data_IF_615877770637
#
_entry.id   IF_615877770637
#
_cell.length_a   1.000
_cell.length_b   1.000
_cell.length_c   1.000
_cell.angle_alpha   90.00
_cell.angle_beta   90.00
_cell.angle_gamma   90.00
#
_symmetry.space_group_name_H-M   'P 1'
#
loop_
_entity.id
_entity.type
_entity.pdbx_description
1 polymer ?
#
# COMPACT_ATOMS: atom_id res chain seq x y z
N UNK A 1 -15.36 9.54 92.95
CA UNK A 1 -17.04 10.50 92.67
C UNK A 1 -16.78 10.47 91.55
N UNK A 2 -17.92 10.82 90.85
CA UNK A 2 -18.93 9.98 91.27
C UNK A 2 -19.96 8.86 90.03
N UNK A 3 -20.47 7.58 90.22
CA UNK A 3 -21.62 7.66 90.24
C UNK A 3 -22.28 7.20 88.48
N UNK A 4 -23.41 6.06 88.19
CA UNK A 4 -23.48 5.29 88.62
C UNK A 4 -24.00 4.26 87.46
N UNK A 5 -23.98 2.44 87.65
CA UNK A 5 -24.77 2.10 87.87
C UNK A 5 -26.49 1.72 86.77
N UNK A 6 -27.05 1.11 86.19
CA UNK A 6 -27.97 -0.10 86.23
C UNK A 6 -27.82 -0.67 85.05
N UNK A 7 -28.23 -1.95 84.75
CA UNK A 7 -28.57 -3.22 85.63
C UNK A 7 -28.72 -4.57 85.18
N UNK A 8 -28.17 -5.45 85.39
CA UNK A 8 -28.30 -7.38 85.26
C UNK A 8 -29.71 -7.17 85.71
N UNK A 9 -30.88 -8.24 85.74
CA UNK A 9 -30.27 -9.92 85.76
C UNK A 9 -31.38 -10.65 85.15
N UNK A 10 -30.75 -11.76 85.11
CA UNK A 10 -31.55 -13.32 85.25
C UNK A 10 -32.21 -14.05 84.33
N UNK A 11 -32.25 -15.27 83.79
CA UNK A 11 -32.06 -16.31 84.66
C UNK A 11 -31.63 -17.35 84.03
N UNK A 12 -30.70 -18.23 84.55
CA UNK A 12 -31.08 -19.89 84.96
C UNK A 12 -31.32 -20.74 83.90
N UNK A 13 -30.92 -21.88 83.64
CA UNK A 13 -30.94 -23.36 84.59
C UNK A 13 -30.31 -24.47 83.72
N UNK A 14 -29.36 -24.91 83.79
CA UNK A 14 -29.13 -26.28 84.45
C UNK A 14 -29.80 -27.40 83.52
N UNK A 15 -29.55 -28.93 83.09
CA UNK A 15 -28.29 -29.56 84.06
C UNK A 15 -27.91 -30.73 82.74
N UNK A 16 -26.81 -31.39 83.49
CA UNK A 16 -26.31 -31.92 82.86
C UNK A 16 -26.77 -33.32 82.82
N UNK A 17 -25.74 -34.71 81.94
CA UNK A 17 -25.73 -36.10 82.35
C UNK A 17 -27.11 -36.64 81.44
N UNK A 18 -26.88 -38.38 80.88
CA UNK A 18 -25.40 -39.21 80.39
C UNK A 18 -26.52 -40.34 79.58
N UNK A 19 -25.99 -40.47 78.45
CA UNK A 19 -25.49 -42.13 78.30
C UNK A 19 -26.34 -42.67 77.43
N UNK A 20 -26.05 -43.73 76.47
CA UNK A 20 -26.34 -44.65 76.04
C UNK A 20 -27.59 -44.84 74.84
N UNK A 21 -27.24 -45.19 73.47
CA UNK A 21 -25.64 -45.88 73.11
C UNK A 21 -26.02 -46.36 71.58
N UNK A 22 -24.57 -46.63 71.22
CA UNK A 22 -24.35 -47.32 69.93
C UNK A 22 -24.74 -47.16 68.27
N UNK A 23 -23.24 -46.84 68.13
CA UNK A 23 -22.86 -47.28 66.09
C UNK A 23 -22.83 -46.82 65.23
N UNK A 24 -21.37 -46.02 64.99
CA UNK A 24 -21.11 -46.54 63.38
C UNK A 24 -20.24 -45.03 62.54
N UNK A 25 -18.77 -45.59 62.49
CA UNK A 25 -18.15 -44.84 61.53
C UNK A 25 -17.89 -43.95 61.30
N UNK A 26 -16.77 -42.81 60.81
CA UNK A 26 -15.93 -41.63 60.57
C UNK A 26 -16.50 -40.98 59.31
N UNK A 27 -17.13 -40.06 59.11
CA UNK A 27 -17.35 -39.36 58.25
C UNK A 27 -16.16 -38.87 57.61
N UNK A 28 -15.00 -39.37 56.32
CA UNK A 28 -14.10 -38.11 55.66
C UNK A 28 -14.42 -36.61 55.83
N UNK A 29 -13.58 -35.88 56.26
CA UNK A 29 -13.43 -34.74 56.29
C UNK A 29 -13.86 -34.33 54.72
N UNK A 30 -14.52 -33.69 53.76
CA UNK A 30 -14.40 -33.70 52.45
C UNK A 30 -13.18 -32.50 52.17
N UNK A 31 -12.25 -32.55 51.38
CA UNK A 31 -11.05 -31.42 51.32
C UNK A 31 -11.79 -30.48 50.57
N UNK A 32 -11.67 -28.65 51.10
CA UNK A 32 -12.13 -27.87 50.57
C UNK A 32 -11.69 -27.89 49.29
N UNK A 33 -12.25 -27.65 48.32
CA UNK A 33 -12.21 -27.68 47.05
C UNK A 33 -10.79 -26.50 46.81
N UNK A 34 -9.91 -26.93 46.55
CA UNK A 34 -8.76 -25.80 45.98
C UNK A 34 -9.17 -25.00 45.20
N UNK A 35 -8.84 -23.56 45.58
CA UNK A 35 -9.53 -23.04 44.72
C UNK A 35 -8.27 -22.45 43.49
N UNK A 36 -7.33 -23.03 43.45
CA UNK A 36 -6.28 -23.04 42.05
C UNK A 36 -7.35 -24.21 41.29
N UNK A 37 -7.52 -25.35 41.49
CA UNK A 37 -8.00 -26.39 40.61
C UNK A 37 -9.35 -26.06 40.52
N UNK A 38 -10.28 -25.29 40.90
CA UNK A 38 -11.53 -24.55 40.66
C UNK A 38 -11.28 -23.26 39.43
N UNK A 39 -9.93 -22.96 39.29
CA UNK A 39 -9.88 -21.99 38.81
C UNK A 39 -9.12 -22.16 37.35
N UNK A 40 -8.94 -23.20 37.91
CA UNK A 40 -7.88 -23.95 36.62
C UNK A 40 -9.03 -25.10 35.86
N UNK A 41 -10.11 -25.31 36.36
CA UNK A 41 -11.58 -26.08 35.58
C UNK A 41 -12.31 -24.86 34.91
N UNK A 42 -12.17 -23.93 35.31
CA UNK A 42 -12.56 -22.81 35.10
C UNK A 42 -11.91 -21.95 33.80
N UNK A 43 -10.68 -22.37 34.08
CA UNK A 43 -10.09 -22.01 32.15
C UNK A 43 -10.10 -22.94 31.62
N UNK A 44 -10.38 -24.22 31.62
CA UNK A 44 -10.73 -24.79 30.33
C UNK A 44 -12.02 -25.26 29.99
N UNK A 45 -13.01 -25.08 31.24
CA UNK A 45 -14.55 -25.20 30.32
C UNK A 45 -14.60 -23.77 29.62
N UNK A 46 -13.82 -22.69 29.40
CA UNK A 46 -13.96 -21.41 28.58
C UNK A 46 -13.01 -21.43 27.46
N UNK A 47 -12.77 -22.16 27.28
CA UNK A 47 -11.66 -22.41 25.98
C UNK A 47 -12.55 -21.90 24.44
N UNK A 48 -13.79 -22.16 24.31
CA UNK A 48 -14.27 -21.70 23.48
C UNK A 48 -14.82 -19.87 24.10
N UNK A 49 -14.55 -19.26 24.58
CA UNK A 49 -15.10 -18.29 25.19
C UNK A 49 -13.80 -17.15 24.71
N UNK A 50 -12.69 -18.22 24.73
CA UNK A 50 -10.95 -17.52 24.69
C UNK A 50 -11.18 -16.45 23.30
N UNK A 51 -11.85 -16.43 22.53
CA UNK A 51 -11.75 -15.30 21.22
C UNK A 51 -12.49 -13.98 21.82
N UNK A 52 -13.39 -14.29 22.78
CA UNK A 52 -14.01 -12.45 23.08
C UNK A 52 -13.59 -12.44 23.79
N UNK A 53 -12.89 -10.76 24.00
CA UNK A 53 -12.33 -10.12 24.73
C UNK A 53 -12.46 -10.06 26.53
N UNK A 54 -11.88 -9.90 27.34
CA UNK A 54 -12.18 -10.17 28.96
C UNK A 54 -13.13 -9.34 29.45
N UNK A 55 -13.62 -8.48 28.86
CA UNK A 55 -14.47 -7.36 29.77
C UNK A 55 -15.36 -7.90 29.16
N UNK A 56 -15.96 -8.41 27.93
CA UNK A 56 -17.34 -8.86 27.16
C UNK A 56 -17.70 -10.65 28.24
N UNK A 57 -16.43 -11.02 28.04
CA UNK A 57 -16.52 -12.60 28.48
C UNK A 57 -16.83 -11.91 30.04
N UNK A 58 -16.41 -11.36 30.84
CA UNK A 58 -16.88 -11.39 32.12
C UNK A 58 -18.45 -10.40 32.28
N UNK A 59 -18.60 -9.79 31.53
CA UNK A 59 -20.49 -9.35 31.28
C UNK A 59 -21.12 -10.30 30.61
N UNK A 60 -20.67 -11.65 30.24
CA UNK A 60 -21.65 -12.87 29.79
C UNK A 60 -21.31 -13.59 30.99
N UNK A 61 -20.64 -13.67 31.74
CA UNK A 61 -20.09 -14.53 32.71
C UNK A 61 -21.23 -14.08 33.78
N UNK A 62 -21.39 -12.81 34.04
CA UNK A 62 -21.33 -12.18 34.98
C UNK A 62 -23.80 -11.91 34.42
N UNK A 63 -23.91 -11.98 33.17
CA UNK A 63 -25.35 -12.27 33.04
C UNK A 63 -25.64 -14.08 32.72
N UNK A 64 -25.28 -14.85 33.30
CA UNK A 64 -25.07 -16.19 32.89
C UNK A 64 -25.10 -16.79 34.38
N UNK A 65 -26.21 -16.91 35.46
CA UNK A 65 -26.14 -18.19 36.12
C UNK A 65 -25.70 -19.17 36.41
N UNK A 66 -24.93 -20.04 37.53
CA UNK A 66 -24.15 -20.61 37.64
C UNK A 66 -24.56 -21.91 37.32
N UNK A 67 -25.76 -22.58 37.18
CA UNK A 67 -26.73 -23.52 36.63
C UNK A 67 -26.75 -23.47 35.24
N UNK A 68 -27.13 -22.70 34.44
CA UNK A 68 -26.96 -22.02 32.87
C UNK A 68 -25.59 -22.13 32.86
N UNK A 69 -24.16 -21.73 33.55
CA UNK A 69 -23.32 -21.69 32.93
C UNK A 69 -22.76 -23.42 32.30
N UNK A 70 -23.06 -24.19 33.84
CA UNK A 70 -22.68 -25.75 34.00
C UNK A 70 -23.24 -26.61 32.35
N UNK A 71 -24.40 -25.62 32.16
CA UNK A 71 -25.26 -26.76 31.36
C UNK A 71 -24.48 -26.17 29.40
N UNK A 72 -23.75 -24.79 29.50
CA UNK A 72 -23.73 -24.40 28.17
C UNK A 72 -22.99 -25.93 27.16
N UNK A 73 -22.12 -26.57 27.97
CA UNK A 73 -22.08 -27.67 27.03
C UNK A 73 -22.84 -28.41 26.10
N UNK A 74 -23.85 -28.72 26.79
CA UNK A 74 -25.28 -29.57 26.35
C UNK A 74 -26.29 -28.70 25.54
N UNK A 75 -26.97 -27.71 26.47
CA UNK A 75 -27.61 -27.17 25.96
C UNK A 75 -27.16 -26.11 24.61
N UNK A 76 -25.62 -25.67 24.76
CA UNK A 76 -25.56 -25.05 23.52
C UNK A 76 -25.59 -25.84 22.09
N UNK A 77 -25.47 -27.51 21.98
CA UNK A 77 -26.00 -27.92 21.05
C UNK A 77 -26.71 -28.04 20.35
N UNK A 78 -27.86 -28.22 21.54
CA UNK A 78 -29.63 -28.43 21.32
C UNK A 78 -29.91 -27.17 20.57
N UNK A 79 -29.90 -25.84 21.78
CA UNK A 79 -30.08 -24.64 21.37
C UNK A 79 -29.61 -23.96 20.15
N UNK A 80 -28.16 -23.92 19.66
CA UNK A 80 -27.77 -23.57 18.43
C UNK A 80 -28.21 -23.68 17.56
N UNK A 81 -28.86 -24.67 16.61
CA UNK A 81 -30.21 -24.06 15.46
C UNK A 81 -31.21 -23.38 15.76
N UNK A 82 -31.59 -23.54 16.79
CA UNK A 82 -32.49 -22.22 17.33
C UNK A 82 -32.12 -20.58 17.13
N UNK A 83 -30.78 -20.95 17.52
CA UNK A 83 -30.53 -19.27 17.99
C UNK A 83 -29.79 -19.25 16.53
N UNK A 84 -29.64 -19.81 15.84
CA UNK A 84 -29.09 -19.56 14.15
C UNK A 84 -30.31 -19.04 13.19
N UNK A 85 -31.12 -19.90 13.77
CA UNK A 85 -32.69 -19.18 13.04
C UNK A 85 -32.61 -18.25 13.39
N UNK A 86 -33.15 -17.79 14.89
CA UNK A 86 -33.70 -16.24 15.67
C UNK A 86 -32.50 -15.71 14.64
N UNK A 87 -31.53 -15.59 15.09
CA UNK A 87 -30.22 -14.54 14.47
C UNK A 87 -30.29 -14.56 12.70
N UNK A 88 -30.96 -15.48 11.87
CA UNK A 88 -31.09 -15.27 10.66
C UNK A 88 -32.62 -14.19 10.68
N UNK A 89 -33.13 -14.92 10.88
CA UNK A 89 -34.59 -14.02 11.18
C UNK A 89 -34.28 -12.31 11.44
N UNK A 90 -33.10 -12.28 12.42
CA UNK A 90 -32.90 -11.23 13.04
C UNK A 90 -32.16 -10.12 11.78
N UNK A 91 -31.39 -10.96 10.90
CA UNK A 91 -30.78 -10.27 9.86
C UNK A 91 -31.69 -10.24 8.78
N UNK A 92 -32.85 -10.82 8.61
CA UNK A 92 -33.81 -10.51 7.43
C UNK A 92 -34.48 -9.62 7.87
N UNK A 93 -34.62 -8.87 9.35
CA UNK A 93 -35.43 -8.11 9.46
C UNK A 93 -34.81 -6.70 9.77
N UNK A 94 -33.57 -6.73 9.50
CA UNK A 94 -32.37 -5.46 10.19
C UNK A 94 -31.09 -6.10 8.70
N UNK A 95 -31.48 -5.90 7.08
CA UNK A 95 -30.06 -6.28 5.98
C UNK A 95 -29.07 -5.23 6.08
N UNK A 96 -29.36 -4.27 6.87
CA UNK A 96 -28.42 -3.22 7.30
C UNK A 96 -27.40 -2.75 8.36
N UNK A 97 -27.59 -4.10 9.78
CA UNK A 97 -27.15 -4.69 10.58
C UNK A 97 -25.26 -4.20 10.41
N UNK A 98 -24.93 -3.31 11.31
CA UNK A 98 -23.57 -3.42 11.24
C UNK A 98 -22.85 -3.81 12.33
N UNK A 99 -22.23 -5.61 12.67
CA UNK A 99 -21.98 -6.05 13.69
C UNK A 99 -20.78 -4.96 14.24
N UNK A 100 -19.83 -4.03 13.57
CA UNK A 100 -18.87 -4.06 14.38
C UNK A 100 -19.40 -2.47 15.03
N UNK A 101 -20.64 -1.73 15.15
CA UNK A 101 -21.12 -0.48 15.65
C UNK A 101 -21.32 -1.40 17.55
N UNK A 102 -21.67 -2.70 17.14
CA UNK A 102 -21.90 -3.62 18.65
C UNK A 102 -20.65 -3.54 19.31
N UNK A 103 -19.63 -3.61 18.77
CA UNK A 103 -18.03 -3.64 19.52
C UNK A 103 -17.37 -2.09 19.87
N UNK A 104 -18.33 -1.03 19.67
CA UNK A 104 -17.82 0.51 19.86
C UNK A 104 -16.66 0.46 19.38
N UNK A 105 -16.17 1.27 20.64
CA UNK A 105 -14.76 1.91 20.43
C UNK A 105 -13.83 0.93 20.61
N UNK A 106 -12.72 0.22 19.41
CA UNK A 106 -11.90 -0.87 19.20
C UNK A 106 -10.33 0.16 19.92
N UNK A 107 -10.40 0.28 20.99
CA UNK A 107 -8.89 1.06 21.78
C UNK A 107 -8.23 -0.06 22.22
N UNK A 108 -8.15 -1.40 21.53
CA UNK A 108 -7.34 -2.59 22.35
C UNK A 108 -7.47 -3.75 21.00
N UNK A 109 -5.95 -4.30 21.08
CA UNK A 109 -5.51 -5.50 19.95
C UNK A 109 -6.11 -6.73 20.40
N UNK A 110 -6.84 -7.13 21.50
CA UNK A 110 -7.67 -8.03 21.91
C UNK A 110 -8.84 -7.57 21.33
N UNK A 111 -9.39 -6.13 21.36
CA UNK A 111 -10.98 -6.17 20.66
C UNK A 111 -10.75 -6.25 19.22
N UNK A 112 -9.92 -5.49 19.04
CA UNK A 112 -9.54 -5.54 17.54
C UNK A 112 -9.61 -7.44 16.71
N UNK A 113 -8.85 -8.16 17.53
CA UNK A 113 -9.06 -9.45 17.39
C UNK A 113 -10.38 -10.18 17.32
N UNK A 114 -11.17 -9.96 18.64
CA UNK A 114 -12.25 -10.55 18.70
C UNK A 114 -13.50 -9.79 17.56
N UNK A 115 -13.06 -8.80 17.02
CA UNK A 115 -14.09 -8.14 15.98
C UNK A 115 -13.68 -9.63 15.02
N UNK A 116 -12.22 -9.15 14.31
CA UNK A 116 -12.21 -9.79 13.01
C UNK A 116 -12.62 -11.18 13.17
N UNK A 117 -12.34 -11.83 14.63
CA UNK A 117 -12.72 -13.32 14.84
C UNK A 117 -14.47 -13.37 14.26
N UNK A 118 -15.18 -12.35 15.32
CA UNK A 118 -16.98 -11.85 14.92
C UNK A 118 -17.01 -11.58 13.27
N UNK A 119 -16.29 -10.90 12.92
CA UNK A 119 -17.06 -10.29 11.18
C UNK A 119 -16.46 -11.71 10.41
N UNK A 120 -16.08 -12.73 10.71
CA UNK A 120 -15.79 -13.94 10.17
C UNK A 120 -16.45 -14.69 9.96
N UNK A 121 -16.99 -14.81 11.31
CA UNK A 121 -18.24 -16.20 11.80
C UNK A 121 -19.52 -15.33 11.56
N UNK A 122 -19.39 -14.18 11.35
CA UNK A 122 -20.53 -13.44 11.02
C UNK A 122 -21.96 -14.00 10.04
N UNK A 123 -23.41 -14.86 10.57
CA UNK A 123 -24.45 -15.24 9.48
C UNK A 123 -24.68 -14.11 8.40
N UNK A 124 -23.82 -13.98 7.12
CA UNK A 124 -23.88 -13.38 6.39
C UNK A 124 -25.14 -13.24 5.41
N UNK A 125 -26.37 -12.62 4.92
CA UNK A 125 -27.31 -12.69 3.98
C UNK A 125 -26.88 -13.44 3.19
N UNK A 126 -27.51 -14.47 2.32
CA UNK A 126 -27.00 -15.92 1.56
C UNK A 126 -26.74 -14.73 0.13
N UNK A 127 -27.93 -13.76 -0.31
CA UNK A 127 -27.98 -12.81 -1.50
C UNK A 127 -26.65 -12.02 -1.79
N UNK A 128 -25.75 -11.39 -0.73
CA UNK A 128 -25.28 -11.11 -0.67
C UNK A 128 -23.30 -11.69 -1.02
N UNK A 129 -22.16 -11.17 -1.22
CA UNK A 129 -21.00 -12.03 -1.49
C UNK A 129 -20.26 -11.59 -0.18
N UNK A 130 -20.78 -12.66 0.54
CA UNK A 130 -19.87 -12.67 1.97
C UNK A 130 -18.48 -12.11 1.74
N UNK A 131 -17.62 -12.96 1.08
CA UNK A 131 -16.07 -12.47 0.83
C UNK A 131 -16.17 -11.52 1.18
N UNK A 132 -16.84 -10.72 0.22
CA UNK A 132 -16.63 -9.15 -0.25
C UNK A 132 -16.86 -7.68 1.25
N UNK A 133 -18.22 -9.02 1.94
CA UNK A 133 -18.38 -8.28 3.20
C UNK A 133 -17.32 -7.78 4.08
N UNK A 134 -16.67 -9.34 4.62
CA UNK A 134 -16.12 -9.48 5.60
C UNK A 134 -14.75 -8.75 5.10
N UNK A 135 -14.18 -8.35 3.50
CA UNK A 135 -13.10 -7.63 3.25
C UNK A 135 -13.39 -6.63 3.46
N UNK A 136 -14.48 -6.04 3.25
CA UNK A 136 -14.49 -4.09 3.79
C UNK A 136 -14.88 -4.14 5.00
N UNK A 137 -15.27 -4.87 6.02
CA UNK A 137 -14.98 -5.08 7.53
C UNK A 137 -13.81 -4.72 8.17
N UNK A 138 -13.32 -5.67 7.50
CA UNK A 138 -11.48 -6.11 7.86
C UNK A 138 -10.76 -4.24 7.37
N UNK A 139 -11.35 -3.73 6.08
CA UNK A 139 -10.50 -2.42 5.73
C UNK A 139 -11.13 -2.14 6.62
N UNK A 140 -12.36 -1.79 7.23
CA UNK A 140 -12.58 -0.85 8.58
C UNK A 140 -11.63 -1.11 9.47
N UNK A 141 -11.42 -2.07 10.22
CA UNK A 141 -10.40 -2.47 11.65
C UNK A 141 -9.22 -2.32 10.87
N UNK A 142 -8.30 -2.10 10.06
CA UNK A 142 -7.42 -2.17 9.28
C UNK A 142 -6.88 -0.71 9.76
N UNK A 143 -8.38 -0.14 9.26
CA UNK A 143 -8.43 1.80 9.66
C UNK A 143 -7.91 2.01 11.21
N UNK A 144 -8.56 0.94 12.11
CA UNK A 144 -8.20 1.56 13.58
C UNK A 144 -7.12 1.09 14.14
N UNK A 145 -5.87 0.28 13.39
CA UNK A 145 -4.75 0.07 13.46
C UNK A 145 -3.80 1.38 14.24
N UNK A 146 -3.72 2.27 13.55
CA UNK A 146 -2.89 3.72 13.75
C UNK A 146 -3.65 3.90 15.57
N UNK A 147 -4.94 4.51 16.00
CA UNK A 147 -5.35 4.39 17.17
C UNK A 147 -5.37 3.21 18.11
N UNK A 148 -4.50 2.17 18.49
CA UNK A 148 -4.16 1.27 19.28
C UNK A 148 -3.44 1.53 20.12
N UNK A 149 -2.67 1.22 20.98
CA UNK A 149 -1.14 1.90 21.55
C UNK A 149 -0.02 0.70 21.11
N UNK A 150 0.90 1.70 21.04
CA UNK A 150 2.06 1.39 19.93
C UNK A 150 2.45 -0.10 19.79
N UNK A 151 2.61 -0.61 21.08
CA UNK A 151 3.06 -1.85 21.26
C UNK A 151 1.93 -3.27 20.66
N UNK A 152 0.91 -3.19 20.20
CA UNK A 152 -0.07 -3.76 20.05
C UNK A 152 -0.42 -3.88 18.65
N UNK A 153 0.17 -2.24 17.81
CA UNK A 153 -0.04 -2.21 16.73
C UNK A 153 0.62 -3.62 15.31
N UNK A 154 1.76 -3.95 16.43
CA UNK A 154 2.18 -4.80 14.77
C UNK A 154 1.65 -6.57 14.72
N UNK A 155 0.94 -6.42 16.00
CA UNK A 155 0.31 -7.46 16.15
C UNK A 155 -1.18 -7.45 15.60
N UNK A 156 -2.00 -6.66 16.11
CA UNK A 156 -2.87 -6.15 14.82
C UNK A 156 -2.92 -6.22 13.53
N UNK A 157 -1.94 -5.25 13.43
CA UNK A 157 -1.13 -5.81 11.99
C UNK A 157 -1.38 -6.93 11.23
N UNK A 158 -0.87 -7.79 12.08
CA UNK A 158 -0.42 -9.06 11.69
C UNK A 158 -1.43 -10.36 11.58
N UNK A 159 -2.44 -10.18 12.43
CA UNK A 159 -3.54 -10.50 12.65
C UNK A 159 -5.14 -10.29 11.48
N UNK A 160 -4.76 -8.91 11.08
CA UNK A 160 -5.45 -8.67 10.07
C UNK A 160 -4.67 -8.72 8.63
N UNK A 161 -3.66 -9.04 8.72
CA UNK A 161 -2.77 -9.30 7.37
C UNK A 161 -3.30 -11.03 7.14
N UNK A 162 -3.34 -12.11 7.91
CA UNK A 162 -3.51 -13.27 8.22
C UNK A 162 -4.62 -13.65 8.25
N UNK A 163 -5.36 -12.92 8.20
CA UNK A 163 -7.10 -12.83 7.86
C UNK A 163 -7.40 -12.71 6.51
N UNK A 164 -6.81 -11.64 6.08
CA UNK A 164 -7.02 -11.08 4.76
C UNK A 164 -6.50 -11.59 3.62
N UNK A 165 -5.38 -12.50 3.87
CA UNK A 165 -4.63 -13.45 3.04
C UNK A 165 -5.37 -14.76 2.49
N UNK A 166 -6.45 -14.86 3.46
CA UNK A 166 -7.16 -16.38 3.07
C UNK A 166 -8.22 -15.33 1.58
N UNK A 167 -8.26 -14.40 1.20
CA UNK A 167 -9.30 -14.09 0.19
C UNK A 167 -8.37 -13.52 -0.81
N UNK A 168 -9.23 -13.69 -1.69
CA UNK A 168 -8.32 -13.12 -3.12
C UNK A 168 -9.53 -11.92 -3.93
N UNK A 169 -8.94 -11.06 -5.10
CA UNK A 169 -9.50 -10.29 -5.89
C UNK A 169 -9.79 -9.09 -5.51
N UNK A 170 -10.29 -8.04 -5.71
CA UNK A 170 -10.12 -6.19 -5.81
C UNK A 170 -10.36 -5.77 -4.21
N UNK A 171 -11.39 -6.08 -3.31
CA UNK A 171 -11.24 -6.12 -2.24
C UNK A 171 -10.18 -6.48 -1.02
N UNK A 172 -9.22 -7.47 -1.73
CA UNK A 172 -8.41 -8.00 -1.07
C UNK A 172 -7.56 -7.29 -1.11
N UNK A 173 -6.73 -7.02 -1.90
CA UNK A 173 -5.64 -5.83 -2.70
C UNK A 173 -6.13 -4.24 -2.29
N UNK A 174 -7.15 -4.11 -1.87
CA UNK A 174 -7.63 -2.98 -1.15
C UNK A 174 -7.45 -2.76 0.42
N UNK A 175 -7.44 -3.52 1.02
CA UNK A 175 -7.51 -4.57 2.37
C UNK A 175 -5.87 -4.40 2.45
N UNK A 176 -5.07 -5.03 1.72
CA UNK A 176 -3.42 -5.28 1.74
C UNK A 176 -2.88 -4.01 1.50
N UNK A 177 -3.45 -3.13 0.70
CA UNK A 177 -3.19 -1.84 -0.02
C UNK A 177 -3.10 -0.71 0.94
N UNK A 178 -4.20 -0.34 2.21
CA UNK A 178 -4.40 0.03 2.97
C UNK A 178 -3.15 -0.42 4.30
N UNK A 179 -3.49 -1.64 4.17
CA UNK A 179 -2.22 -1.91 5.36
C UNK A 179 -0.89 -1.67 5.04
N UNK A 180 -0.28 -1.60 3.63
CA UNK A 180 1.03 -1.20 3.38
C UNK A 180 0.86 0.42 3.45
N UNK A 181 0.12 1.01 3.56
CA UNK A 181 0.05 2.66 3.54
C UNK A 181 0.02 2.80 4.90
N UNK A 182 -0.55 1.83 5.76
CA UNK A 182 -0.29 2.43 7.52
C UNK A 182 1.13 1.72 7.93
N UNK A 183 1.95 1.38 7.28
CA UNK A 183 2.84 0.93 7.84
C UNK A 183 3.66 1.65 8.67
N UNK A 184 3.71 3.17 8.61
CA UNK A 184 4.37 4.20 8.98
C UNK A 184 3.74 4.13 10.49
N UNK A 185 2.87 3.39 11.20
CA UNK A 185 1.71 3.51 12.21
C UNK A 185 2.73 2.69 13.09
N UNK A 186 3.85 1.79 12.69
CA UNK A 186 4.16 0.47 13.55
C UNK A 186 5.60 0.65 13.59
N UNK A 187 5.96 0.09 14.75
CA UNK A 187 7.06 0.22 15.62
C UNK A 187 8.23 0.13 14.69
N UNK A 188 9.33 1.04 14.40
CA UNK A 188 10.17 1.27 13.49
C UNK A 188 11.21 0.28 12.86
N UNK A 189 11.62 -0.82 14.34
CA UNK A 189 12.18 -1.88 14.26
C UNK A 189 11.74 -3.19 13.48
N UNK A 190 10.13 -3.07 13.24
CA UNK A 190 9.02 -4.06 12.50
C UNK A 190 8.73 -3.27 11.40
N UNK A 191 8.69 -2.21 11.01
CA UNK A 191 8.19 -2.01 9.49
C UNK A 191 9.00 -2.58 8.56
N UNK A 192 10.26 -2.88 8.81
CA UNK A 192 10.85 -3.96 7.46
C UNK A 192 10.37 -5.17 7.04
N UNK A 193 10.24 -5.87 8.50
CA UNK A 193 9.61 -6.68 8.69
C UNK A 193 8.17 -7.28 8.32
N UNK A 194 6.88 -6.54 8.43
CA UNK A 194 6.05 -6.01 7.87
C UNK A 194 6.05 -5.71 6.71
N UNK A 195 6.71 -4.92 6.04
CA UNK A 195 6.77 -5.00 4.80
C UNK A 195 7.33 -5.63 3.47
N UNK A 196 8.38 -6.89 3.83
CA UNK A 196 8.45 -7.92 3.62
C UNK A 196 7.32 -9.21 3.42
N UNK A 197 6.78 -9.36 5.07
CA UNK A 197 5.67 -10.10 5.07
C UNK A 197 4.19 -9.93 4.05
N UNK A 198 4.18 -8.39 3.89
CA UNK A 198 2.66 -7.88 3.00
C UNK A 198 3.14 -8.30 1.25
N UNK A 199 3.99 -7.42 1.06
CA UNK A 199 4.36 -8.10 -0.35
C UNK A 199 3.78 -9.07 -1.31
N UNK A 200 4.04 -10.32 -1.18
CA UNK A 200 4.00 -11.64 -1.82
C UNK A 200 2.33 -11.19 -1.91
N UNK A 201 1.63 -11.21 -0.69
CA UNK A 201 0.16 -11.29 -0.63
C UNK A 201 -0.47 -10.30 -1.17
N UNK A 202 0.18 -8.86 -1.33
CA UNK A 202 -0.24 -7.68 -2.22
C UNK A 202 -0.18 -8.04 -3.63
N UNK A 203 0.88 -8.77 -4.02
CA UNK A 203 1.07 -8.91 -5.28
C UNK A 203 0.15 -9.94 -6.18
N UNK A 204 0.13 -10.74 -5.63
CA UNK A 204 -0.91 -12.32 -5.25
C UNK A 204 -2.42 -11.54 -5.91
N UNK A 205 -2.81 -10.65 -4.83
CA UNK A 205 -3.78 -10.06 -4.88
C UNK A 205 -4.69 -9.24 -6.03
N UNK A 206 -3.04 -8.27 -6.20
CA UNK A 206 -3.51 -7.52 -7.69
C UNK A 206 -3.57 -8.20 -9.06
N UNK A 207 -2.74 -9.27 -9.02
CA UNK A 207 -2.56 -10.07 -9.95
C UNK A 207 -3.82 -10.66 -10.27
N UNK A 208 -4.55 -11.73 -9.52
CA UNK A 208 -5.81 -11.59 -9.21
C UNK A 208 -6.90 -10.35 -9.44
N UNK A 209 -6.65 -9.59 -9.01
CA UNK A 209 -7.58 -8.30 -9.54
C UNK A 209 -7.70 -8.00 -10.62
N UNK A 210 -6.70 -8.05 -11.39
CA UNK A 210 -6.27 -7.04 -12.73
C UNK A 210 -6.97 -8.50 -13.78
N UNK A 211 -6.41 -9.73 -13.43
CA UNK A 211 -7.34 -10.86 -14.39
C UNK A 211 -8.66 -10.81 -14.36
N UNK A 212 -9.47 -10.72 -12.85
CA UNK A 212 -10.82 -10.28 -12.93
C UNK A 212 -11.30 -9.40 -14.05
N UNK A 213 -10.47 -8.24 -13.69
CA UNK A 213 -11.22 -7.34 -14.47
C UNK A 213 -11.05 -7.54 -16.21
N UNK A 214 -10.09 -7.79 -16.70
CA UNK A 214 -9.70 -8.77 -18.09
C UNK A 214 -10.74 -9.07 -18.42
N UNK A 215 -11.19 -10.47 -17.45
CA UNK A 215 -12.55 -11.39 -17.74
C UNK A 215 -13.66 -11.00 -17.51
N UNK A 216 -13.94 -9.88 -17.17
CA UNK A 216 -15.21 -8.96 -17.58
C UNK A 216 -14.83 -8.20 -18.30
N UNK A 217 -14.09 -7.66 -19.13
CA UNK A 217 -14.38 -6.85 -20.27
C UNK A 217 -14.34 -8.01 -21.11
N UNK A 218 -14.01 -8.93 -21.52
CA UNK A 218 -14.08 -9.67 -22.54
C UNK A 218 -15.57 -10.76 -22.66
N UNK A 219 -15.98 -11.08 -21.48
CA UNK A 219 -17.44 -11.07 -20.95
C UNK A 219 -18.46 -10.27 -21.72
N UNK A 220 -18.59 -9.06 -21.63
CA UNK A 220 -19.12 -8.29 -22.14
C UNK A 220 -19.28 -8.05 -23.58
N UNK A 221 -18.41 -8.76 -24.12
CA UNK A 221 -18.66 -8.39 -25.50
C UNK A 221 -19.16 -9.59 -26.70
N UNK A 222 -19.80 -10.50 -25.41
CA UNK A 222 -20.01 -12.10 -26.34
C UNK A 222 -21.92 -11.87 -25.79
N UNK A 223 -21.96 -10.76 -25.31
CA UNK A 223 -23.36 -10.71 -24.39
C UNK A 223 -24.51 -10.16 -25.37
N UNK A 224 -23.97 -9.22 -26.68
CA UNK A 224 -24.80 -8.25 -27.51
C UNK A 224 -24.39 -8.90 -28.77
N UNK A 225 -25.41 -9.85 -29.56
CA UNK A 225 -25.41 -10.92 -30.23
C UNK A 225 -26.71 -11.52 -30.26
N UNK A 226 -28.13 -11.05 -30.28
CA UNK A 226 -28.88 -12.08 -30.34
C UNK A 226 -29.74 -10.68 -30.81
N UNK A 227 -30.59 -10.42 -32.01
CA UNK A 227 -31.59 -10.26 -32.53
C UNK A 227 -31.43 -8.60 -32.62
N UNK A 228 -31.27 -8.28 -34.30
CA UNK A 228 -32.05 -7.90 -35.18
C UNK A 228 -31.24 -7.61 -36.46
N UNK A 229 -31.90 -8.28 -37.41
CA UNK A 229 -31.48 -8.18 -39.32
C UNK A 229 -32.45 -6.85 -39.77
N UNK A 230 -31.81 -6.69 -40.83
CA UNK A 230 -32.82 -5.99 -41.95
C UNK A 230 -32.29 -4.29 -41.73
N UNK A 231 -31.52 -3.92 -42.64
CA UNK A 231 -32.12 -2.48 -43.47
C UNK A 231 -30.58 -1.99 -44.19
N UNK A 232 -30.30 -2.18 -45.27
CA UNK A 232 -29.38 -1.39 -46.35
C UNK A 232 -29.50 -0.10 -45.96
N UNK A 233 -28.01 0.49 -46.86
CA UNK A 233 -27.59 1.46 -47.74
C UNK A 233 -26.44 1.76 -47.37
N UNK A 234 -25.56 1.57 -48.72
CA UNK A 234 -24.51 2.60 -49.01
C UNK A 234 -24.25 4.11 -48.71
N UNK A 235 -23.63 4.59 -48.70
CA UNK A 235 -22.53 5.90 -48.64
C UNK A 235 -21.53 6.02 -48.24
N UNK A 236 -20.90 6.45 -49.33
CA UNK A 236 -19.57 6.39 -49.26
C UNK A 236 -18.46 7.78 -48.78
N UNK A 237 -17.47 7.42 -47.98
CA UNK A 237 -16.22 8.67 -47.92
C UNK A 237 -15.28 7.75 -47.35
N UNK A 238 -14.07 7.79 -48.02
CA UNK A 238 -12.77 7.55 -47.27
C UNK A 238 -12.48 8.79 -46.69
N UNK A 239 -10.93 8.69 -45.95
CA UNK A 239 -10.63 8.76 -44.83
C UNK A 239 -9.78 9.57 -43.67
N UNK A 240 -10.63 10.15 -42.70
CA UNK A 240 -9.53 11.52 -41.69
C UNK A 240 -9.44 10.34 -40.54
N UNK A 241 -7.93 10.12 -40.49
CA UNK A 241 -7.49 9.34 -38.91
C UNK A 241 -5.98 10.05 -39.32
N UNK A 242 -5.83 10.88 -38.46
CA UNK A 242 -4.41 10.87 -36.45
C UNK A 242 -3.35 10.24 -36.61
N UNK A 243 -2.72 11.35 -36.75
CA UNK A 243 -1.01 10.80 -35.95
C UNK A 243 -0.64 11.66 -34.95
N UNK A 244 -1.94 11.69 -33.80
CA UNK A 244 -1.12 11.49 -32.48
C UNK A 244 -1.33 10.25 -31.76
N UNK A 245 0.40 10.10 -31.64
CA UNK A 245 0.69 8.77 -30.49
C UNK A 245 0.52 9.34 -29.40
N UNK A 246 -0.38 8.66 -29.28
CA UNK A 246 -0.11 8.81 -27.32
C UNK A 246 0.30 7.84 -27.10
N UNK A 247 1.11 7.99 -25.56
CA UNK A 247 2.52 7.18 -24.94
C UNK A 247 1.02 5.67 -24.72
N UNK A 248 1.89 4.45 -25.30
CA UNK A 248 1.60 3.20 -25.20
C UNK A 248 1.39 2.76 -24.01
N UNK A 249 0.80 3.06 -22.97
CA UNK A 249 0.00 1.85 -22.03
C UNK A 249 -0.35 0.85 -22.71
N UNK A 250 0.47 -0.51 -22.97
CA UNK A 250 0.30 -1.66 -23.34
C UNK A 250 -0.16 -2.05 -24.51
N UNK A 251 0.83 -3.69 -24.93
CA UNK A 251 -0.17 -4.20 -25.58
C UNK A 251 1.13 -5.29 -26.75
N UNK A 252 1.90 -6.20 -26.30
CA UNK A 252 1.55 -7.72 -27.36
C UNK A 252 2.29 -8.73 -26.50
N UNK A 253 1.80 -9.82 -26.80
CA UNK A 253 1.89 -10.98 -26.09
C UNK A 253 2.37 -11.07 -24.56
N UNK A 254 1.37 -11.65 -24.27
CA UNK A 254 1.31 -13.01 -23.09
C UNK A 254 1.92 -12.11 -21.73
N UNK A 255 1.33 -11.39 -21.09
CA UNK A 255 1.81 -11.40 -19.51
C UNK A 255 0.25 -10.72 -19.12
N UNK A 256 0.13 -11.47 -17.79
CA UNK A 256 -0.89 -10.77 -17.49
C UNK A 256 -0.33 -9.92 -16.29
N UNK A 257 -0.01 -8.58 -16.39
CA UNK A 257 1.23 -7.70 -16.14
C UNK A 257 0.46 -7.34 -14.43
N UNK A 258 0.93 -8.44 -13.15
CA UNK A 258 0.55 -8.01 -11.67
C UNK A 258 1.49 -6.34 -11.31
N UNK A 259 1.40 -5.65 -12.16
CA UNK A 259 2.16 -4.52 -11.73
C UNK A 259 1.61 -4.10 -10.68
N UNK A 260 2.26 -3.64 -9.51
CA UNK A 260 1.55 -3.05 -8.05
C UNK A 260 2.16 -1.38 -8.64
N UNK A 261 1.09 -0.24 -8.15
CA UNK A 261 1.07 0.62 -8.29
C UNK A 261 2.55 1.77 -7.52
N UNK A 262 3.40 1.83 -8.16
CA UNK A 262 5.04 2.64 -7.57
C UNK A 262 4.63 4.19 -6.65
N UNK A 263 3.25 4.77 -6.70
CA UNK A 263 3.32 5.24 -5.56
C UNK A 263 2.95 4.78 -4.20
N UNK A 264 2.03 3.58 -4.46
CA UNK A 264 1.90 2.72 -3.08
C UNK A 264 3.36 2.04 -2.58
N UNK A 265 4.06 1.76 -3.52
CA UNK A 265 5.45 0.54 -2.89
C UNK A 265 6.09 2.13 -2.61
N UNK A 266 6.26 3.39 -3.49
CA UNK A 266 7.16 4.37 -2.71
C UNK A 266 6.56 4.45 -0.95
N UNK A 267 5.35 5.18 -0.98
CA UNK A 267 4.75 5.18 0.03
C UNK A 267 5.08 4.89 1.53
N UNK A 268 5.16 3.14 1.14
CA UNK A 268 5.70 2.43 1.99
C UNK A 268 6.96 2.28 2.02
N UNK A 269 7.83 2.12 1.48
CA UNK A 269 9.88 1.99 1.25
C UNK A 269 9.68 3.82 2.26
N UNK A 270 9.24 4.74 1.87
CA UNK A 270 9.21 5.91 2.58
C UNK A 270 9.63 5.71 3.85
N UNK A 271 8.22 4.78 4.67
CA UNK A 271 8.58 4.54 5.83
C UNK A 271 9.33 4.20 6.76
N UNK A 272 10.09 3.22 5.73
CA UNK A 272 11.41 2.00 6.46
C UNK A 272 12.44 2.78 6.94
N UNK A 273 13.18 2.05 7.33
CA UNK A 273 14.47 2.58 8.43
C UNK A 273 15.38 2.90 7.37
N UNK A 274 16.32 3.71 7.06
CA UNK A 274 17.55 4.30 5.61
C UNK A 274 17.70 2.95 5.06
N UNK A 275 18.85 2.01 6.53
CA UNK A 275 19.41 0.87 6.18
C UNK A 275 18.49 0.05 5.10
N UNK A 276 17.15 -0.24 4.86
CA UNK A 276 16.22 -1.21 4.85
C UNK A 276 15.67 -0.27 3.05
N UNK A 277 15.74 0.80 2.90
CA UNK A 277 15.13 1.56 1.79
C UNK A 277 16.01 0.91 0.53
N UNK A 278 17.14 0.74 0.47
CA UNK A 278 18.01 0.35 -0.81
C UNK A 278 17.51 -0.90 -1.05
N UNK A 279 17.21 -2.12 -0.02
CA UNK A 279 17.21 -3.41 -0.80
C UNK A 279 15.94 -3.43 -0.61
N UNK A 280 14.54 -2.61 0.18
CA UNK A 280 13.35 -3.03 -0.28
C UNK A 280 12.67 -2.08 -1.48
N UNK A 281 13.44 -1.09 -2.22
CA UNK A 281 13.95 -0.77 -3.33
C UNK A 281 13.96 -1.62 -4.63
N UNK A 282 14.82 -2.36 -4.26
CA UNK A 282 15.29 -3.50 -5.27
C UNK A 282 14.38 -4.69 -5.57
N UNK A 283 13.89 -5.18 -4.11
CA UNK A 283 12.81 -6.11 -4.04
C UNK A 283 11.82 -5.80 -4.69
N UNK A 284 11.46 -4.59 -4.48
CA UNK A 284 9.91 -4.26 -5.15
C UNK A 284 9.57 -4.22 -6.59
N UNK A 285 11.32 -3.59 -7.49
CA UNK A 285 11.66 -3.32 -8.54
C UNK A 285 11.98 -4.84 -9.11
N UNK A 286 12.34 -5.92 -8.91
CA UNK A 286 12.13 -7.15 -9.23
C UNK A 286 10.82 -7.67 -9.23
N UNK A 287 10.00 -7.19 -8.53
CA UNK A 287 8.63 -7.51 -8.63
C UNK A 287 7.61 -6.77 -9.86
N UNK A 288 8.48 -5.54 -10.88
CA UNK A 288 7.35 -5.04 -11.37
C UNK A 288 7.09 -5.80 -13.03
N UNK A 289 6.65 -5.45 -13.64
CA UNK A 289 6.72 -6.13 -15.18
C UNK A 289 7.40 -5.14 -16.06
N UNK A 290 8.61 -5.78 -17.13
CA UNK A 290 9.67 -4.76 -17.87
C UNK A 290 11.24 -5.28 -16.89
N UNK A 291 12.06 -4.38 -17.65
CA UNK A 291 13.07 -4.21 -17.34
C UNK A 291 13.53 -3.50 -15.18
N UNK A 292 14.15 -4.45 -14.96
CA UNK A 292 14.34 -3.90 -13.50
C UNK A 292 15.02 -2.69 -13.27
N UNK A 293 16.17 -2.56 -13.63
CA UNK A 293 16.45 -0.98 -13.91
C UNK A 293 15.69 0.21 -13.61
N UNK A 294 14.54 0.49 -14.68
CA UNK A 294 13.67 0.90 -15.47
C UNK A 294 12.29 1.30 -14.19
N UNK A 295 12.68 -0.06 -13.13
CA UNK A 295 11.73 0.03 -12.57
C UNK A 295 11.86 0.55 -10.98
N UNK A 296 13.09 0.56 -11.07
CA UNK A 296 14.61 0.88 -9.38
C UNK A 296 14.38 2.17 -9.81
N UNK A 297 14.72 3.21 -11.42
CA UNK A 297 14.43 4.36 -11.87
C UNK A 297 13.43 5.17 -11.07
N UNK A 298 12.34 4.28 -11.81
CA UNK A 298 10.97 4.81 -11.55
C UNK A 298 10.54 5.21 -9.93
N UNK A 299 10.75 3.48 -9.10
CA UNK A 299 10.25 4.16 -7.98
C UNK A 299 11.71 5.03 -7.31
N UNK A 300 12.75 5.13 -7.53
CA UNK A 300 13.28 6.76 -6.80
C UNK A 300 12.54 7.48 -7.29
N UNK A 301 12.23 7.75 -8.56
CA UNK A 301 11.86 8.84 -9.15
C UNK A 301 10.40 8.98 -7.78
N UNK A 302 9.44 8.18 -8.06
CA UNK A 302 8.27 8.01 -6.95
C UNK A 302 8.79 8.41 -5.66
N UNK A 303 9.84 8.46 -4.57
CA UNK A 303 10.02 8.58 -3.54
C UNK A 303 10.89 10.09 -3.56
N UNK A 304 11.43 10.40 -4.67
CA UNK A 304 11.90 11.38 -4.65
C UNK A 304 10.87 12.84 -4.58
N UNK A 305 9.95 12.32 -5.41
CA UNK A 305 8.26 12.99 -5.55
C UNK A 305 7.69 13.07 -4.42
N UNK A 306 7.29 12.21 -2.90
CA UNK A 306 7.01 12.55 -1.68
C UNK A 306 7.89 13.15 -0.51
N UNK A 307 8.77 13.95 -1.45
CA UNK A 307 9.55 15.06 -0.92
C UNK A 307 8.73 16.14 -0.82
N UNK A 308 9.30 16.96 0.17
CA UNK A 308 8.51 18.61 0.38
C UNK A 308 8.93 19.31 -1.03
N UNK A 309 8.13 20.00 -1.59
CA UNK A 309 8.32 20.79 -2.97
C UNK A 309 10.12 21.94 -2.49
N UNK A 310 10.46 22.35 -1.47
CA UNK A 310 11.75 23.00 -1.15
C UNK A 310 12.78 21.91 -0.83
N UNK A 311 12.13 20.84 -0.92
CA UNK A 311 13.85 19.79 -0.65
C UNK A 311 13.78 19.04 -2.09
N UNK A 312 12.55 18.78 -2.90
CA UNK A 312 12.43 17.85 -4.12
C UNK A 312 13.65 18.41 -4.45
N UNK A 313 14.36 19.69 -4.98
CA UNK A 313 15.37 20.21 -6.41
C UNK A 313 16.76 19.11 -5.49
N UNK A 314 17.00 19.58 -4.39
CA UNK A 314 18.21 18.76 -3.98
C UNK A 314 18.19 17.19 -3.98
N UNK A 315 16.92 16.95 -3.92
CA UNK A 315 16.54 14.98 -3.73
C UNK A 315 17.03 14.59 -5.04
N UNK A 316 16.01 15.61 -5.93
CA UNK A 316 16.02 15.09 -7.69
C UNK A 316 17.22 15.27 -8.17
N UNK A 317 18.37 15.76 -7.66
CA UNK A 317 20.06 16.40 -8.13
C UNK A 317 20.44 15.23 -7.54
N UNK A 318 20.26 14.97 -5.79
CA UNK A 318 20.90 13.44 -5.79
C UNK A 318 21.17 11.89 -6.59
N UNK A 319 19.12 11.90 -7.07
CA UNK A 319 19.22 10.83 -7.16
C UNK A 319 20.00 11.22 -8.72
N UNK A 320 19.24 12.08 -9.59
CA UNK A 320 19.97 12.30 -10.82
C UNK A 320 21.43 11.61 -11.23
N UNK A 321 22.18 12.60 -10.10
CA UNK A 321 23.72 12.25 -10.26
C UNK A 321 24.08 10.85 -9.94
N UNK A 322 23.55 10.24 -8.64
CA UNK A 322 23.91 8.93 -8.33
C UNK A 322 23.75 7.88 -9.43
N UNK A 323 22.44 8.24 -10.37
CA UNK A 323 22.08 7.17 -11.57
C UNK A 323 22.89 7.53 -12.30
N UNK A 324 23.39 8.94 -12.97
CA UNK A 324 24.46 9.12 -13.74
C UNK A 324 25.89 8.29 -13.82
N UNK A 325 26.26 7.93 -12.36
CA UNK A 325 27.24 7.27 -11.60
C UNK A 325 27.55 5.85 -11.71
N UNK A 326 26.09 5.47 -12.15
CA UNK A 326 25.62 3.95 -12.32
C UNK A 326 26.63 3.70 -13.80
N UNK A 327 26.87 1.81 -13.62
CA UNK A 327 27.20 1.34 -14.95
C UNK A 327 26.01 1.67 -15.98
N UNK A 328 24.77 1.39 -16.10
CA UNK A 328 23.84 1.89 -16.85
C UNK A 328 23.39 3.23 -16.76
N UNK A 329 24.05 4.22 -16.49
CA UNK A 329 23.68 5.70 -15.99
C UNK A 329 23.23 6.57 -17.18
N UNK A 330 23.33 6.47 -18.43
CA UNK A 330 23.11 6.68 -19.83
C UNK A 330 21.45 6.16 -20.17
N UNK A 331 21.26 4.75 -19.48
CA UNK A 331 19.68 4.30 -19.80
C UNK A 331 18.98 5.05 -18.85
N UNK A 332 19.30 5.33 -17.34
CA UNK A 332 18.46 5.68 -16.55
C UNK A 332 18.15 6.74 -16.63
N UNK A 333 19.29 8.00 -17.06
CA UNK A 333 18.94 9.13 -17.24
C UNK A 333 17.68 9.81 -18.48
N UNK A 334 18.20 9.20 -19.59
CA UNK A 334 16.85 8.55 -20.79
C UNK A 334 15.69 8.17 -20.37
N UNK A 335 15.24 7.70 -19.41
CA UNK A 335 14.36 6.78 -18.35
C UNK A 335 13.22 7.92 -17.82
N UNK A 336 14.26 8.63 -16.81
CA UNK A 336 14.38 9.86 -16.13
C UNK A 336 13.71 11.24 -17.27
N UNK A 337 14.39 11.28 -18.30
CA UNK A 337 14.18 12.30 -19.22
C UNK A 337 12.53 11.72 -19.92
N UNK A 338 12.41 11.00 -20.19
CA UNK A 338 10.86 10.16 -20.56
C UNK A 338 9.60 10.09 -19.43
N UNK A 339 10.02 10.44 -18.22
CA UNK A 339 8.99 10.47 -17.01
C UNK A 339 8.63 12.03 -16.59
N UNK A 340 10.00 12.89 -17.37
CA UNK A 340 9.14 14.44 -17.06
C UNK A 340 8.22 14.73 -16.89
N UNK A 341 7.28 14.17 -17.47
CA UNK A 341 5.52 14.63 -18.52
C UNK A 341 4.89 14.27 -16.80
N UNK A 342 5.13 12.94 -16.36
CA UNK A 342 4.50 12.48 -14.98
C UNK A 342 4.73 13.56 -13.78
N UNK A 343 5.44 14.46 -13.74
CA UNK A 343 5.58 15.45 -12.42
C UNK A 343 4.41 16.21 -12.91
N UNK A 344 3.45 16.82 -12.14
CA UNK A 344 2.38 17.44 -12.37
C UNK A 344 2.71 19.08 -12.05
N UNK A 345 3.41 19.18 -11.41
CA UNK A 345 4.02 20.57 -11.13
C UNK A 345 5.00 21.75 -12.00
N UNK A 346 4.73 22.37 -12.99
CA UNK A 346 5.32 23.57 -13.94
C UNK A 346 7.23 23.58 -13.19
N UNK A 347 6.80 24.17 -12.85
CA UNK A 347 8.35 24.47 -11.98
C UNK A 347 9.05 23.38 -11.09
N UNK A 348 8.37 22.05 -10.74
CA UNK A 348 9.07 20.54 -10.44
C UNK A 348 9.67 19.97 -11.48
N UNK A 349 8.82 20.75 -12.48
CA UNK A 349 9.35 20.01 -13.86
C UNK A 349 10.96 20.48 -14.53
N UNK A 350 10.63 22.00 -14.59
CA UNK A 350 11.57 22.86 -14.94
C UNK A 350 13.11 22.53 -14.32
N UNK A 351 12.74 22.13 -12.96
CA UNK A 351 13.75 21.78 -11.63
C UNK A 351 14.22 20.66 -12.05
N UNK A 352 13.82 19.59 -12.20
CA UNK A 352 14.16 18.24 -12.98
C UNK A 352 14.87 18.40 -13.93
N UNK A 353 14.31 18.86 -15.28
CA UNK A 353 15.05 18.97 -16.52
C UNK A 353 16.57 19.40 -16.16
N UNK A 354 17.01 20.99 -15.29
CA UNK A 354 18.09 21.34 -15.29
C UNK A 354 18.48 20.46 -14.50
N UNK A 355 18.17 19.89 -13.08
CA UNK A 355 19.19 18.70 -12.54
C UNK A 355 19.53 17.64 -13.74
N UNK A 356 18.82 16.86 -14.64
CA UNK A 356 19.02 15.86 -14.95
C UNK A 356 20.17 16.80 -16.39
N UNK A 357 20.53 18.21 -16.95
CA UNK A 357 21.05 18.69 -17.77
C UNK A 357 22.58 18.72 -17.42
N UNK A 358 22.60 18.77 -16.19
CA UNK A 358 23.77 18.93 -15.06
C UNK A 358 24.04 17.01 -14.57
N UNK A 359 23.16 16.36 -14.30
CA UNK A 359 23.93 15.32 -14.13
C UNK A 359 24.49 15.09 -15.45
N UNK A 360 24.32 14.93 -16.59
CA UNK A 360 25.02 14.42 -17.71
C UNK A 360 26.33 14.26 -17.66
N UNK A 361 27.05 15.18 -17.07
CA UNK A 361 28.52 15.86 -16.90
C UNK A 361 28.88 14.46 -15.54
N UNK A 362 28.23 13.93 -14.73
CA UNK A 362 28.46 12.51 -14.42
C UNK A 362 28.70 11.19 -15.06
N UNK A 363 28.58 11.39 -16.18
CA UNK A 363 28.47 10.14 -17.12
C UNK A 363 29.72 9.85 -17.32
N UNK A 364 30.21 8.90 -17.79
CA UNK A 364 31.84 8.29 -18.30
C UNK A 364 32.09 8.13 -19.74
N UNK A 365 30.84 8.66 -20.64
CA UNK A 365 31.15 8.89 -21.80
C UNK A 365 30.31 10.07 -22.46
N UNK A 366 31.10 10.48 -23.33
CA UNK A 366 30.89 12.13 -23.72
C UNK A 366 29.57 11.38 -25.13
N UNK A 367 29.45 10.17 -25.59
CA UNK A 367 28.85 9.92 -26.54
C UNK A 367 27.31 9.71 -25.43
N UNK A 368 27.54 9.03 -24.52
CA UNK A 368 26.10 8.44 -23.75
C UNK A 368 25.42 10.26 -23.09
N UNK A 369 26.49 11.15 -22.71
CA UNK A 369 26.24 12.69 -22.62
C UNK A 369 25.39 12.73 -23.84
N UNK A 370 26.03 13.06 -24.83
CA UNK A 370 25.19 13.34 -26.21
C UNK A 370 23.91 13.14 -26.48
N UNK A 371 23.77 11.52 -26.02
CA UNK A 371 23.12 11.10 -26.35
C UNK A 371 21.47 11.31 -25.56
N UNK A 372 21.96 11.77 -24.30
CA UNK A 372 20.86 11.99 -23.27
C UNK A 372 20.63 13.20 -23.55
N UNK A 373 21.65 14.02 -23.65
CA UNK A 373 21.51 15.42 -24.11
C UNK A 373 20.04 15.63 -25.22
N UNK A 374 20.31 14.91 -26.25
CA UNK A 374 19.48 14.46 -27.55
C UNK A 374 18.33 14.26 -26.97
N UNK A 375 18.02 13.48 -26.04
CA UNK A 375 16.69 12.99 -25.31
C UNK A 375 16.07 14.40 -25.05
N UNK A 376 16.96 15.15 -23.96
CA UNK A 376 16.31 16.48 -23.54
C UNK A 376 15.80 17.22 -24.37
N UNK A 377 16.71 17.63 -25.34
CA UNK A 377 16.25 18.49 -26.27
C UNK A 377 14.63 18.31 -27.08
N UNK A 378 14.62 16.43 -27.65
CA UNK A 378 13.64 16.18 -27.73
C UNK A 378 12.17 16.28 -26.85
N UNK A 379 12.72 16.52 -25.14
CA UNK A 379 11.56 17.10 -24.74
C UNK A 379 11.00 18.37 -24.40
N UNK A 380 11.92 18.96 -25.00
CA UNK A 380 11.69 20.94 -24.92
C UNK A 380 10.38 21.20 -25.11
N UNK A 381 9.60 20.95 -25.99
CA UNK A 381 7.93 20.69 -26.23
C UNK A 381 7.09 20.68 -24.76
N UNK A 382 7.82 19.90 -24.25
CA UNK A 382 6.72 18.83 -23.09
C UNK A 382 7.26 20.38 -21.95
N UNK A 383 8.13 21.21 -22.22
CA UNK A 383 8.19 22.06 -20.66
C UNK A 383 6.94 23.44 -21.01
N UNK A 384 7.01 24.29 -20.18
CA UNK A 384 6.11 25.09 -19.85
C UNK A 384 6.50 26.45 -21.15
N UNK A 385 6.03 26.79 -22.04
CA UNK A 385 6.22 27.66 -22.80
C UNK A 385 6.81 28.99 -22.23
N UNK A 386 7.13 29.61 -20.78
CA UNK A 386 7.51 30.34 -20.28
C UNK A 386 8.94 30.16 -19.95
N UNK A 387 9.29 28.76 -20.19
CA UNK A 387 10.53 28.15 -19.32
C UNK A 387 11.96 27.26 -20.58
N UNK A 388 10.70 27.35 -21.65
CA UNK A 388 11.12 26.48 -22.85
C UNK A 388 12.66 26.77 -23.66
N UNK A 389 12.54 28.63 -23.56
CA UNK A 389 14.20 29.43 -23.95
C UNK A 389 15.14 28.87 -23.45
N UNK A 390 14.74 29.04 -21.71
CA UNK A 390 15.63 28.73 -20.39
C UNK A 390 16.08 27.42 -20.59
N UNK A 391 15.52 26.62 -20.98
CA UNK A 391 15.58 24.94 -21.06
C UNK A 391 16.72 24.82 -21.68
N UNK A 392 16.24 25.28 -22.86
CA UNK A 392 17.40 25.67 -24.79
C UNK A 392 18.33 25.71 -24.36
N UNK A 393 18.78 26.25 -23.56
CA UNK A 393 20.25 27.78 -22.95
C UNK A 393 20.89 26.59 -22.32
N UNK A 394 20.06 25.98 -21.16
CA UNK A 394 21.00 25.07 -20.17
C UNK A 394 21.56 23.32 -21.03
N UNK A 395 20.39 23.02 -21.98
CA UNK A 395 20.59 21.95 -22.68
C UNK A 395 22.10 22.38 -23.88
N UNK A 396 22.31 23.96 -24.55
CA UNK A 396 23.24 24.14 -25.12
C UNK A 396 24.81 24.26 -24.63
N UNK A 397 24.45 25.09 -22.95
CA UNK A 397 25.25 25.16 -22.45
C UNK A 397 26.49 24.08 -21.87
N UNK A 398 25.21 23.04 -21.92
CA UNK A 398 26.24 21.33 -21.89
C UNK A 398 26.44 20.74 -22.40
N UNK A 399 25.88 20.86 -23.72
CA UNK A 399 26.48 20.34 -25.16
C UNK A 399 28.24 21.27 -25.45
N UNK A 400 27.89 22.33 -24.61
CA UNK A 400 29.82 22.72 -25.00
C UNK A 400 30.97 21.93 -24.36
N UNK A 401 30.76 21.35 -23.42
CA UNK A 401 31.71 20.35 -22.58
C UNK A 401 31.77 18.74 -23.63
N UNK A 402 31.06 19.34 -24.33
CA UNK A 402 31.25 17.69 -25.73
C UNK A 402 32.07 17.46 -26.52
N UNK A 403 32.70 16.54 -27.19
CA UNK A 403 33.20 16.38 -28.10
C UNK A 403 32.65 17.56 -29.67
N UNK A 404 33.32 18.40 -30.04
CA UNK A 404 32.74 18.78 -31.48
C UNK A 404 31.56 18.36 -32.69
N UNK A 405 32.10 16.61 -32.38
CA UNK A 405 30.75 15.70 -33.28
C UNK A 405 30.00 15.48 -32.63
N UNK A 406 30.10 15.52 -31.37
CA UNK A 406 28.88 14.90 -30.32
C UNK A 406 28.31 16.12 -29.99
N UNK A 407 28.43 17.31 -30.15
CA UNK A 407 28.03 18.55 -30.07
C UNK A 407 26.89 19.42 -30.93
N UNK A 408 27.80 19.21 -32.62
CA UNK A 408 26.54 19.58 -33.39
C UNK A 408 25.38 18.64 -33.70
N UNK A 409 25.22 17.74 -33.38
CA UNK A 409 23.56 16.73 -33.44
C UNK A 409 22.70 16.78 -32.02
N UNK A 410 23.93 17.23 -30.95
CA UNK A 410 23.01 18.21 -29.67
C UNK A 410 22.48 19.65 -29.90
N UNK A 411 22.98 20.33 -30.53
CA UNK A 411 22.49 21.52 -30.68
C UNK A 411 21.82 21.81 -32.44
N UNK A 412 21.91 20.36 -33.46
CA UNK A 412 20.66 20.41 -34.29
C UNK A 412 19.26 20.07 -33.85
N UNK A 413 19.56 19.17 -32.53
CA UNK A 413 18.14 18.59 -32.11
C UNK A 413 17.37 20.02 -31.19
N UNK A 414 18.47 20.73 -30.47
CA UNK A 414 17.62 21.87 -29.93
C UNK A 414 17.11 22.93 -31.38
N UNK A 415 17.95 23.20 -32.18
CA UNK A 415 17.16 23.91 -33.04
C UNK A 415 16.15 23.71 -34.02
N UNK A 416 15.96 22.08 -33.77
CA UNK A 416 14.58 21.63 -34.66
C UNK A 416 13.57 21.95 -33.48
N UNK A 417 13.22 22.26 -32.30
CA UNK A 417 12.45 22.80 -31.39
C UNK A 417 12.25 24.18 -31.64
N UNK A 418 12.93 25.06 -31.76
CA UNK A 418 12.51 26.45 -32.32
C UNK A 418 11.36 26.71 -32.11
N UNK A 419 10.61 26.46 -33.03
CA UNK A 419 9.32 26.23 -33.37
C UNK A 419 8.38 26.59 -32.10
N UNK A 420 8.79 25.58 -31.59
CA UNK A 420 7.66 25.13 -29.97
C UNK A 420 7.89 26.82 -29.40
N UNK A 421 8.59 27.80 -29.82
CA UNK A 421 9.08 29.10 -28.80
C UNK A 421 8.95 30.52 -29.33
N UNK A 422 7.76 30.50 -29.95
CA UNK A 422 7.05 31.46 -31.09
C UNK A 422 7.89 32.73 -30.87
N UNK A 423 7.91 33.23 -29.46
CA UNK A 423 8.99 34.79 -29.37
C UNK A 423 10.04 34.79 -29.33
N UNK A 424 10.83 33.38 -29.44
CA UNK A 424 12.45 33.68 -29.34
C UNK A 424 12.96 32.82 -30.40
N UNK A 425 11.79 32.27 -31.12
CA UNK A 425 12.59 30.99 -32.01
C UNK A 425 13.60 31.47 -33.05
N UNK A 426 13.89 33.02 -33.46
CA UNK A 426 14.55 33.65 -34.63
C UNK A 426 16.24 34.15 -33.44
N UNK A 427 15.81 34.04 -32.24
CA UNK A 427 17.01 34.24 -31.48
C UNK A 427 17.47 33.15 -31.57
N UNK A 428 17.15 32.23 -31.25
CA UNK A 428 17.50 30.25 -30.22
C UNK A 428 18.44 29.56 -32.18
N UNK A 429 17.42 30.01 -32.89
CA UNK A 429 18.37 29.64 -34.27
C UNK A 429 19.26 30.25 -34.16
N UNK A 430 19.77 31.73 -34.57
CA UNK A 430 20.70 32.39 -34.50
C UNK A 430 21.94 31.46 -33.28
N UNK A 431 21.32 31.62 -32.54
CA UNK A 431 22.26 30.98 -31.33
C UNK A 431 22.65 29.62 -31.91
N UNK A 432 21.95 28.71 -32.19
CA UNK A 432 22.31 27.23 -32.99
C UNK A 432 23.16 27.18 -33.76
N UNK A 433 23.32 28.67 -34.98
CA UNK A 433 24.12 28.29 -36.17
C UNK A 433 25.37 28.46 -35.88
N UNK A 434 25.27 29.78 -34.90
CA UNK A 434 26.83 30.12 -34.68
C UNK A 434 27.47 29.52 -33.70
N UNK A 435 26.90 28.56 -32.61
CA UNK A 435 27.29 27.46 -31.88
C UNK A 435 28.09 26.30 -33.32
N UNK A 436 27.09 25.82 -34.03
CA UNK A 436 27.63 24.45 -35.27
C UNK A 436 28.76 25.26 -35.89
N UNK A 437 28.53 26.47 -36.59
CA UNK A 437 29.81 26.93 -36.78
C UNK A 437 31.26 26.98 -36.32
N UNK A 438 31.23 27.59 -34.70
CA UNK A 438 32.45 27.48 -33.94
C UNK A 438 32.99 25.70 -33.76
N UNK A 439 31.61 24.77 -33.43
CA UNK A 439 31.78 23.61 -33.56
C UNK A 439 32.95 22.38 -34.33
N UNK A 440 32.01 22.89 -35.70
CA UNK A 440 32.27 22.59 -37.21
C UNK A 440 34.17 23.02 -37.19
N UNK A 441 34.37 24.87 -37.02
CA UNK A 441 35.75 25.03 -37.15
C UNK A 441 36.73 24.38 -35.88
N UNK A 442 36.01 23.88 -34.49
CA UNK A 442 37.08 22.79 -34.00
C UNK A 442 37.40 21.75 -34.62
N UNK A 443 36.30 21.03 -35.21
CA UNK A 443 36.47 19.50 -35.45
C UNK A 443 36.96 19.51 -36.79
N UNK A 444 36.92 20.49 -37.58
CA UNK A 444 38.41 20.52 -38.46
C UNK A 444 39.67 20.89 -38.39
N UNK A 445 40.11 21.91 -37.06
CA UNK A 445 41.21 21.85 -36.30
C UNK A 445 41.82 20.75 -35.56
N UNK A 446 40.99 19.45 -34.95
CA UNK A 446 41.29 18.75 -34.63
C UNK A 446 41.80 17.80 -35.79
N UNK A 447 40.70 17.36 -36.60
CA UNK A 447 40.84 16.56 -38.10
C UNK A 447 42.31 16.87 -39.00
N UNK A 448 42.89 17.60 -39.08
CA UNK A 448 44.36 19.06 -39.66
C UNK A 448 45.45 17.96 -38.78
N UNK A 449 45.34 18.03 -37.50
CA UNK A 449 46.31 17.40 -36.19
C UNK A 449 46.24 16.44 -36.33
N UNK A 450 45.19 15.60 -35.93
CA UNK A 450 45.65 14.13 -36.82
C UNK A 450 46.21 13.63 -37.72
N UNK A 451 45.85 14.30 -39.19
CA UNK A 451 46.49 14.33 -40.29
C UNK A 451 47.85 14.51 -40.46
N UNK A 452 48.12 15.37 -39.60
CA UNK A 452 49.78 15.50 -39.87
C UNK A 452 50.77 15.39 -38.76
N UNK A 453 50.27 14.42 -37.69
CA UNK A 453 51.17 12.73 -37.23
C UNK A 453 50.81 11.76 -37.66
#
# INVERSE_FOLDING_TARGET
>A
MPINRTGLPHAAASTSQTEEASTSQPQASRPLPDPLRAQIEQDERFDRLSPIPRDLRREIVRRLDPRSMARLGSTSREMAPVAREEMQAFMDRNPCYDLLTDFGEIGSGERLRAALHAVTHFPYPADQDRSEQILRRYGRLAARIPSLPRAQRFEAFTAVLNRATRYSGNMAFRVMARLTDDLGCLPEDLRALAFHAILPSLIATRRQALQAAAGAAHGGHMVAVAEADAGGVQGDAAPGAQGAVAPAQGGAAGGIGGALPFNLLASAIRQLPEEAVNLAITEAAALQTGPRLLAEVTLRLHLVGLEPIHRFQQAYAQLAEHLARSGDGAEALTHLVALLNTLPNPGVRQAAFRELTRAVHALDSTESSAAVLRRLAGALPQQPAAVRYLCSLDVLAAAGSLFPSEQIPVIASVRAQAAAIPNQAAELIARCDDAIATASMMLATVSRRYMDM
#
